data_IF_296593145680
#
_entry.id   IF_296593145680
#
_cell.length_a   1.000
_cell.length_b   1.000
_cell.length_c   1.000
_cell.angle_alpha   90.00
_cell.angle_beta   90.00
_cell.angle_gamma   90.00
#
_symmetry.space_group_name_H-M   'P 1'
#
loop_
_entity.id
_entity.type
_entity.pdbx_description
1 polymer ?
#
# COMPACT_ATOMS: atom_id res chain seq x y z
N UNK A 1 8.14 0.75 -10.43
CA UNK A 1 7.05 0.31 -10.19
C UNK A 1 6.93 -0.77 -9.01
N UNK A 2 6.02 -0.38 -8.36
CA UNK A 2 5.63 -1.84 -7.24
C UNK A 2 4.56 -2.51 -7.91
N UNK A 3 4.44 -3.38 -8.06
CA UNK A 3 3.23 -4.27 -8.34
C UNK A 3 2.69 -4.73 -7.25
N UNK A 4 0.99 -4.61 -6.56
CA UNK A 4 0.64 -5.21 -5.46
C UNK A 4 -0.45 -5.62 -5.91
N UNK A 5 -0.83 -6.19 -5.60
CA UNK A 5 -2.44 -7.11 -6.09
C UNK A 5 -2.71 -6.88 -7.02
N UNK A 6 -1.36 -7.10 -8.83
CA UNK A 6 -1.83 -7.05 -9.70
C UNK A 6 -1.71 -5.55 -10.45
N UNK A 7 -1.93 -4.41 -9.59
CA UNK A 7 -1.96 -3.51 -9.56
C UNK A 7 -0.59 -2.21 -9.37
N UNK A 8 -0.25 -1.79 -11.02
CA UNK A 8 1.13 -1.12 -10.64
C UNK A 8 0.79 0.67 -10.06
N UNK A 9 1.45 0.34 -8.88
CA UNK A 9 1.07 1.38 -7.90
C UNK A 9 2.65 2.46 -7.51
N UNK A 10 1.74 3.80 -8.07
CA UNK A 10 3.40 4.44 -7.97
C UNK A 10 4.25 4.74 -6.71
N UNK A 11 5.35 4.49 -6.66
CA UNK A 11 6.52 4.06 -5.81
C UNK A 11 7.00 5.65 -5.25
N UNK A 12 6.87 6.71 -5.77
CA UNK A 12 7.08 8.12 -5.05
C UNK A 12 6.07 8.42 -4.43
N UNK A 13 4.78 8.30 -4.09
CA UNK A 13 4.05 8.46 -3.13
C UNK A 13 3.73 7.52 -1.84
N UNK A 14 3.14 8.34 -0.79
CA UNK A 14 2.78 8.17 0.14
C UNK A 14 1.99 6.87 -0.26
N UNK A 15 2.24 5.47 1.34
CA UNK A 15 1.50 4.31 0.49
C UNK A 15 -0.23 4.29 0.97
N UNK A 16 -0.72 5.89 2.18
CA UNK A 16 -1.98 5.50 1.92
C UNK A 16 -2.68 6.35 0.35
N UNK A 17 -1.66 6.63 -0.03
CA UNK A 17 -2.50 7.73 -1.26
C UNK A 17 -2.60 6.41 -2.79
N UNK A 18 -1.20 5.73 -2.43
CA UNK A 18 -0.80 4.95 -3.36
C UNK A 18 -1.44 3.26 -3.68
N UNK A 19 -2.43 3.32 -2.29
CA UNK A 19 -3.25 2.08 -2.24
C UNK A 19 -4.51 2.59 -2.63
N UNK A 20 -4.90 3.32 -2.92
CA UNK A 20 -6.62 4.28 -3.49
C UNK A 20 -5.80 4.00 -4.94
N UNK A 21 -5.19 4.04 -5.50
CA UNK A 21 -5.25 3.56 -7.26
C UNK A 21 -5.61 2.09 -7.05
N UNK A 22 -5.75 1.40 -6.56
CA UNK A 22 -6.55 -0.10 -6.37
C UNK A 22 -7.75 -0.06 -6.40
N UNK A 23 -8.43 -0.47 -7.41
CA UNK A 23 -10.50 -0.39 -7.34
C UNK A 23 -10.61 -0.79 -6.03
N UNK A 24 -11.68 -0.16 -5.60
CA UNK A 24 -12.56 -0.57 -4.14
C UNK A 24 -11.90 0.19 -2.84
N UNK A 25 -10.51 0.69 -2.84
CA UNK A 25 -9.47 0.76 -2.15
C UNK A 25 -9.90 2.45 -2.01
N UNK A 26 -10.92 3.06 -1.21
CA UNK A 26 -10.77 4.54 -0.58
C UNK A 26 -9.88 4.65 0.27
N UNK A 27 -9.94 5.99 0.71
CA UNK A 27 -8.61 6.44 2.05
C UNK A 27 -8.94 5.92 2.82
N UNK A 28 -9.93 5.64 3.55
CA UNK A 28 -10.28 4.99 4.71
C UNK A 28 -9.82 3.67 4.89
N UNK A 29 -10.22 2.67 3.88
CA UNK A 29 -9.51 1.56 3.67
C UNK A 29 -7.96 1.75 3.56
N UNK A 30 -7.34 2.18 2.76
CA UNK A 30 -5.83 2.31 2.53
C UNK A 30 -5.34 2.54 3.89
N UNK A 31 -6.07 3.35 5.06
CA UNK A 31 -5.57 3.70 6.37
C UNK A 31 -5.73 2.42 6.99
N UNK A 32 -7.15 1.64 7.16
CA UNK A 32 -6.81 0.25 7.95
C UNK A 32 -6.32 -0.40 7.42
N UNK A 33 -5.69 -0.54 6.41
CA UNK A 33 -4.48 -1.89 5.40
C UNK A 33 -3.53 -1.26 6.09
N UNK A 34 -2.80 0.24 6.10
CA UNK A 34 -1.98 0.10 6.82
C UNK A 34 -2.00 0.10 7.99
N UNK A 35 -2.88 0.50 9.18
CA UNK A 35 -3.17 -0.06 10.56
C UNK A 35 -2.77 -1.28 10.48
N UNK A 36 -3.58 -1.68 10.03
CA UNK A 36 -3.27 -3.10 10.05
C UNK A 36 -1.91 -4.33 9.61
N UNK A 37 -1.35 -3.96 8.37
CA UNK A 37 -0.37 -4.08 8.19
C UNK A 37 1.17 -3.73 9.43
N UNK A 38 0.50 -2.58 10.06
CA UNK A 38 1.73 -2.09 11.17
C UNK A 38 2.52 -1.30 10.24
N UNK A 39 2.26 -0.40 9.42
CA UNK A 39 3.13 0.22 8.51
C UNK A 39 2.81 1.93 8.47
N UNK A 40 4.02 2.44 8.48
CA UNK A 40 3.51 3.88 8.51
C UNK A 40 2.78 4.52 7.36
N UNK A 41 1.57 5.36 7.14
CA UNK A 41 0.60 5.24 6.03
C UNK A 41 1.85 7.03 5.77
N UNK A 42 2.58 7.61 5.75
CA UNK A 42 3.27 8.33 5.35
C UNK A 42 4.72 7.73 4.53
N UNK A 43 4.89 6.61 5.57
CA UNK A 43 6.02 5.82 4.14
C UNK A 43 5.67 5.98 2.79
N UNK A 44 6.95 5.92 1.92
CA UNK A 44 7.29 5.98 0.71
C UNK A 44 7.12 4.41 0.35
N UNK A 45 5.71 4.14 -1.18
CA UNK A 45 6.07 2.86 -1.92
C UNK A 45 7.81 1.87 -1.80
N UNK A 46 8.30 3.31 -1.97
CA UNK A 46 9.62 2.45 -2.23
C UNK A 46 10.39 2.42 -1.44
N UNK A 47 10.34 2.83 -0.08
CA UNK A 47 11.12 2.80 1.51
C UNK A 47 10.46 1.42 2.25
N UNK A 48 9.38 0.87 1.09
CA UNK A 48 8.90 -0.87 2.07
C UNK A 48 9.83 -1.82 1.95
N UNK A 49 9.73 -2.25 2.49
CA UNK A 49 10.80 -3.91 2.95
C UNK A 49 10.19 -4.80 1.77
N UNK A 50 10.38 -5.93 1.50
CA UNK A 50 9.36 -6.93 0.82
C UNK A 50 8.68 -7.77 1.58
N UNK A 51 8.18 -7.82 2.77
CA UNK A 51 7.86 -8.73 4.20
C UNK A 51 6.83 -7.09 4.24
N UNK A 52 6.99 -6.26 4.49
CA UNK A 52 5.93 -5.09 4.58
C UNK A 52 4.69 -5.56 2.96
N UNK A 53 5.10 -5.34 1.66
CA UNK A 53 5.06 -5.30 0.64
C UNK A 53 3.97 -7.20 0.14
N UNK A 54 5.16 -8.01 1.09
CA UNK A 54 3.70 -9.25 1.11
C UNK A 54 2.64 -9.28 2.38
N UNK A 55 2.72 -8.77 3.31
CA UNK A 55 1.61 -8.30 4.09
C UNK A 55 0.80 -7.72 3.50
N UNK A 56 0.82 -6.60 2.71
CA UNK A 56 -0.54 -5.99 1.51
C UNK A 56 -0.57 -6.66 0.73
N UNK A 57 0.33 -7.13 0.07
CA UNK A 57 -0.61 -8.58 -0.73
C UNK A 57 -1.39 -9.49 0.01
N UNK A 58 -1.04 -10.10 0.99
CA UNK A 58 -1.90 -11.19 1.35
C UNK A 58 -3.85 -10.22 2.36
N UNK A 59 -3.55 -8.84 2.14
CA UNK A 59 -4.86 -8.22 2.83
C UNK A 59 -5.69 -7.92 1.17
N UNK A 60 -5.15 -7.54 0.14
CA UNK A 60 -5.77 -7.24 -0.66
C UNK A 60 -6.11 -8.41 -1.67
#
# INVERSE_FOLDING_TARGET
>A
MARIAGVDIPREKRLEISLTYIFGVGRTTAQKVCDVAEIDRNTRVRDLTDEEVARLRNWI
#
